data_IF_213323986426
#
_entry.id   IF_213323986426
#
_cell.length_a   1.000
_cell.length_b   1.000
_cell.length_c   1.000
_cell.angle_alpha   90.00
_cell.angle_beta   90.00
_cell.angle_gamma   90.00
#
_symmetry.space_group_name_H-M   'P 1'
#
loop_
_entity.id
_entity.type
_entity.pdbx_description
1 polymer ?
#
# COMPACT_ATOMS: atom_id res chain seq x y z
N UNK A 1 46.20 -24.37 60.12
CA UNK A 1 45.10 -23.63 60.69
C UNK A 1 43.87 -23.59 60.02
N UNK A 2 43.06 -24.72 60.50
CA UNK A 2 41.92 -24.52 60.81
C UNK A 2 40.42 -23.59 60.59
N UNK A 3 39.93 -24.38 59.33
CA UNK A 3 39.06 -25.07 59.68
C UNK A 3 37.31 -23.69 58.91
N UNK A 4 36.57 -23.96 58.22
CA UNK A 4 35.25 -24.00 58.50
C UNK A 4 34.52 -24.10 57.04
N UNK A 5 33.72 -24.83 57.21
CA UNK A 5 32.63 -25.23 56.23
C UNK A 5 31.43 -24.33 56.70
N UNK A 6 30.65 -23.45 56.01
CA UNK A 6 29.44 -23.43 56.55
C UNK A 6 28.34 -23.02 54.60
N UNK A 7 27.51 -24.26 54.25
CA UNK A 7 26.72 -24.24 53.33
C UNK A 7 25.31 -23.51 54.37
N UNK A 8 24.78 -22.43 54.10
CA UNK A 8 23.05 -22.77 54.18
C UNK A 8 22.53 -22.42 53.34
N UNK A 9 21.60 -23.36 52.90
CA UNK A 9 20.41 -23.83 51.69
C UNK A 9 19.62 -22.44 52.77
N UNK A 10 18.88 -21.31 52.03
CA UNK A 10 17.72 -20.69 51.89
C UNK A 10 16.74 -20.81 50.97
N UNK A 11 15.98 -21.94 50.70
CA UNK A 11 14.73 -21.94 50.17
C UNK A 11 13.75 -20.37 49.97
N UNK A 12 13.29 -19.74 49.24
CA UNK A 12 12.58 -18.64 48.96
C UNK A 12 11.86 -18.52 47.90
N UNK A 13 10.95 -19.41 47.42
CA UNK A 13 10.34 -18.79 46.39
C UNK A 13 9.70 -17.46 45.96
N UNK A 14 10.34 -16.75 44.93
CA UNK A 14 9.37 -15.80 44.45
C UNK A 14 10.25 -15.27 42.95
N UNK A 15 9.63 -16.05 41.86
CA UNK A 15 9.01 -15.28 40.89
C UNK A 15 8.30 -16.30 40.12
N UNK A 16 6.81 -16.25 40.08
CA UNK A 16 6.69 -16.68 38.82
C UNK A 16 6.22 -15.51 37.85
N UNK A 17 7.73 -15.11 37.33
CA UNK A 17 7.44 -14.39 36.01
C UNK A 17 6.58 -14.84 35.29
N UNK A 18 5.28 -14.40 35.38
CA UNK A 18 4.43 -14.15 34.27
C UNK A 18 5.03 -13.62 33.26
N UNK A 19 5.60 -13.99 31.97
CA UNK A 19 6.01 -13.35 30.64
C UNK A 19 4.57 -12.61 30.22
N UNK A 20 4.51 -11.51 31.11
CA UNK A 20 2.99 -10.74 30.75
C UNK A 20 3.92 -10.41 29.23
N UNK A 21 3.65 -10.23 28.19
CA UNK A 21 3.87 -9.85 26.75
C UNK A 21 4.04 -8.13 27.05
N UNK A 22 4.32 -7.63 26.75
CA UNK A 22 5.09 -5.86 26.89
C UNK A 22 3.94 -5.58 26.10
N UNK A 23 2.83 -4.65 26.52
CA UNK A 23 1.63 -4.38 25.98
C UNK A 23 2.06 -2.71 25.61
N UNK A 24 1.30 -2.41 24.27
CA UNK A 24 1.72 -0.94 24.16
C UNK A 24 0.61 -0.43 23.32
N UNK A 25 0.41 0.92 23.95
CA UNK A 25 -0.90 2.12 23.22
C UNK A 25 -0.28 2.47 21.32
N UNK A 26 -0.85 1.91 20.23
CA UNK A 26 -0.11 2.60 19.24
C UNK A 26 -1.68 2.73 18.52
N UNK A 27 -1.49 4.11 17.82
CA UNK A 27 -2.42 4.17 16.67
C UNK A 27 -1.51 4.11 15.76
N UNK A 28 -2.01 3.74 14.54
CA UNK A 28 -1.47 3.52 13.37
C UNK A 28 -1.91 3.27 11.94
N UNK A 29 -1.52 3.68 10.73
CA UNK A 29 -1.99 3.43 9.09
C UNK A 29 -1.27 2.70 9.13
N UNK A 30 -1.65 1.60 8.20
CA UNK A 30 -0.96 0.97 7.53
C UNK A 30 -1.05 1.12 5.64
N UNK A 31 0.07 0.84 4.65
CA UNK A 31 -0.25 0.59 3.73
C UNK A 31 0.48 -0.89 2.91
N UNK A 32 0.79 -1.45 2.13
CA UNK A 32 1.73 -2.29 1.06
C UNK A 32 2.59 -1.30 0.52
N UNK A 33 3.60 -1.52 0.40
CA UNK A 33 4.72 -0.51 -0.66
C UNK A 33 4.42 -1.44 -2.05
N UNK A 34 4.80 -2.76 -1.96
CA UNK A 34 5.22 -3.55 -3.30
C UNK A 34 3.99 -3.63 -3.96
N UNK A 35 2.73 -3.38 -3.68
CA UNK A 35 1.00 -3.75 -4.49
C UNK A 35 -0.09 -4.51 -2.98
N UNK A 36 -0.93 -4.16 -3.07
CA UNK A 36 -2.38 -4.76 -2.43
C UNK A 36 -1.98 -5.76 -2.07
N UNK A 37 -2.58 -5.89 -0.64
CA UNK A 37 -2.52 -7.36 0.26
C UNK A 37 -4.04 -7.21 0.73
N UNK A 38 -4.87 -8.02 0.09
CA UNK A 38 -5.84 -8.30 0.17
C UNK A 38 -6.14 -9.39 1.06
N UNK A 39 -6.80 -9.57 2.42
CA UNK A 39 -7.28 -10.23 3.58
C UNK A 39 -6.56 -10.08 4.39
N UNK A 40 -5.40 -8.89 4.23
CA UNK A 40 -4.64 -8.68 5.67
C UNK A 40 -5.36 -8.40 6.70
N UNK A 41 -4.93 -8.55 7.73
CA UNK A 41 -5.67 -8.60 9.32
C UNK A 41 -4.27 -8.47 10.67
N UNK A 42 -4.10 -7.66 11.62
CA UNK A 42 -3.58 -7.93 12.44
C UNK A 42 -4.82 -8.80 13.86
N UNK A 43 -3.46 -9.59 14.71
CA UNK A 43 -3.93 -10.07 16.20
C UNK A 43 -3.99 -9.31 16.78
N UNK A 44 -5.53 -8.90 17.73
CA UNK A 44 -5.58 -7.95 18.94
C UNK A 44 -5.53 -8.97 19.69
N UNK A 45 -4.88 -9.65 20.52
CA UNK A 45 -4.77 -11.08 21.21
C UNK A 45 -5.57 -11.78 20.70
N UNK A 46 -6.30 -12.30 20.77
CA UNK A 46 -6.97 -13.98 19.94
C UNK A 46 -8.13 -13.42 19.52
N UNK A 47 -8.64 -11.92 18.91
CA UNK A 47 -9.03 -11.38 17.04
C UNK A 47 -8.24 -11.09 16.78
N UNK A 48 -8.40 -11.40 15.50
CA UNK A 48 -8.29 -11.08 14.09
C UNK A 48 -9.04 -9.67 13.69
N UNK A 49 -8.70 -8.54 13.34
CA UNK A 49 -8.94 -7.44 12.77
C UNK A 49 -8.68 -7.46 11.22
N UNK A 50 -9.38 -7.20 10.54
CA UNK A 50 -9.24 -6.74 9.30
C UNK A 50 -8.79 -5.78 9.27
N UNK A 51 -7.38 -5.80 7.96
CA UNK A 51 -6.62 -4.12 7.55
C UNK A 51 -6.44 -5.01 6.23
N UNK A 52 -6.76 -4.54 5.03
CA UNK A 52 -6.86 -4.62 3.85
C UNK A 52 -5.45 -3.36 3.41
N UNK A 53 -4.53 -3.66 2.89
CA UNK A 53 -3.69 -3.01 2.63
C UNK A 53 -3.87 -2.39 1.32
N UNK A 54 -3.59 -1.36 1.07
CA UNK A 54 -3.36 -0.61 -0.69
C UNK A 54 -2.24 -0.15 -0.85
N UNK A 55 -1.87 -0.31 -2.18
CA UNK A 55 -0.68 -0.05 -2.58
C UNK A 55 -0.56 1.67 -2.53
N UNK A 56 -1.69 2.91 -2.71
CA UNK A 56 -1.70 4.11 -3.04
C UNK A 56 -2.25 4.85 -1.83
N UNK A 57 -2.67 4.22 -0.66
CA UNK A 57 -3.47 5.14 -0.07
C UNK A 57 -3.30 4.59 1.42
N UNK A 58 -3.29 5.14 2.34
CA UNK A 58 -2.99 4.32 4.11
C UNK A 58 -4.51 3.84 3.95
N UNK A 59 -4.26 3.10 4.96
CA UNK A 59 -5.72 2.57 5.81
C UNK A 59 -6.51 3.61 6.65
N UNK A 60 -7.41 3.82 6.89
CA UNK A 60 -7.81 4.55 7.84
C UNK A 60 -6.89 3.77 9.12
N UNK A 61 -7.30 4.74 10.68
CA UNK A 61 -6.11 5.00 11.58
C UNK A 61 -7.35 3.80 12.37
N UNK A 62 -6.39 2.88 12.52
CA UNK A 62 -6.74 1.96 13.85
C UNK A 62 -5.98 2.36 15.32
N UNK A 63 -6.64 1.72 16.16
CA UNK A 63 -6.55 2.29 17.69
C UNK A 63 -5.96 0.99 18.35
N UNK A 64 -5.01 0.70 18.51
CA UNK A 64 -3.46 -0.94 18.83
C UNK A 64 -3.54 -0.40 20.09
N UNK A 65 -4.22 -1.60 21.60
CA UNK A 65 -4.07 -1.83 22.59
C UNK A 65 -3.47 -3.04 23.22
N UNK A 66 -2.65 -3.90 22.67
CA UNK A 66 -2.45 -5.18 22.36
C UNK A 66 -0.71 -5.56 23.18
N UNK A 67 -0.60 -6.55 22.46
CA UNK A 67 0.94 -7.29 23.00
C UNK A 67 1.61 -6.65 21.86
N UNK A 68 3.06 -6.85 21.96
CA UNK A 68 4.17 -6.31 21.26
C UNK A 68 5.00 -7.60 20.78
N UNK A 69 5.52 -8.08 20.08
CA UNK A 69 5.25 -7.44 18.83
C UNK A 69 3.66 -7.33 18.21
N UNK A 70 3.26 -6.58 17.75
CA UNK A 70 1.85 -6.54 16.29
C UNK A 70 2.27 -7.79 15.46
N UNK A 71 1.14 -8.90 15.02
CA UNK A 71 1.18 -9.76 14.08
C UNK A 71 0.18 -9.03 13.14
N UNK A 72 0.71 -9.07 11.67
CA UNK A 72 0.44 -9.34 10.73
C UNK A 72 0.29 -10.78 10.16
N UNK A 73 -1.37 -10.77 9.91
CA UNK A 73 -2.15 -12.58 8.73
C UNK A 73 -2.22 -12.19 7.72
N UNK A 74 -2.71 -13.15 7.06
CA UNK A 74 -3.55 -13.53 6.18
C UNK A 74 -4.87 -13.77 6.58
N UNK A 75 -6.02 -13.34 6.48
CA UNK A 75 -6.85 -14.03 6.79
C UNK A 75 -6.94 -15.55 5.87
N UNK A 76 -7.43 -16.73 6.46
CA UNK A 76 -7.88 -18.28 5.58
C UNK A 76 -9.44 -17.76 4.92
N UNK A 77 -10.11 -16.62 5.07
CA UNK A 77 -11.68 -16.77 4.54
C UNK A 77 -11.33 -15.74 3.66
N UNK A 78 -10.17 -15.21 2.96
CA UNK A 78 -9.82 -14.59 2.22
C UNK A 78 -9.19 -15.77 1.06
N UNK A 79 -9.46 -16.76 1.12
CA UNK A 79 -8.80 -17.34 0.23
C UNK A 79 -9.81 -16.86 -0.98
N UNK A 80 -9.75 -16.28 -1.75
CA UNK A 80 -10.55 -16.32 -2.85
C UNK A 80 -10.87 -17.69 -3.42
N UNK A 81 -12.20 -17.89 -2.78
CA UNK A 81 -12.90 -18.69 -4.04
C UNK A 81 -12.11 -18.30 -5.32
N UNK A 82 -11.87 -19.45 -5.62
CA UNK A 82 -11.21 -19.45 -7.03
C UNK A 82 -12.66 -19.95 -7.81
N UNK A 83 -13.38 -18.71 -7.61
CA UNK A 83 -14.11 -17.68 -9.09
C UNK A 83 -12.47 -17.72 -10.04
N UNK A 84 -12.20 -18.42 -10.31
CA UNK A 84 -11.17 -18.40 -11.80
C UNK A 84 -12.10 -16.54 -12.01
N UNK A 85 -11.20 -15.61 -12.48
CA UNK A 85 -11.72 -13.97 -12.13
C UNK A 85 -12.48 -14.29 -12.90
N UNK A 86 -13.85 -13.62 -12.77
CA UNK A 86 -15.16 -13.43 -13.49
C UNK A 86 -14.64 -12.76 -14.47
N UNK A 87 -13.68 -12.91 -15.77
CA UNK A 87 -13.52 -11.82 -16.18
C UNK A 87 -14.04 -11.65 -17.40
N UNK A 88 -15.44 -10.87 -17.11
CA UNK A 88 -16.31 -10.78 -17.90
C UNK A 88 -15.21 -10.91 -19.16
N UNK A 89 -15.82 -11.58 -20.65
CA UNK A 89 -15.13 -11.70 -21.84
C UNK A 89 -14.68 -10.91 -22.80
N UNK A 90 -14.84 -9.81 -22.06
CA UNK A 90 -14.40 -8.57 -22.47
C UNK A 90 -13.28 -7.75 -21.91
N UNK A 91 -13.41 -7.92 -20.45
CA UNK A 91 -12.01 -7.75 -19.85
C UNK A 91 -10.75 -8.13 -20.14
N UNK A 92 -11.07 -9.73 -20.01
CA UNK A 92 -9.71 -10.87 -20.47
C UNK A 92 -9.02 -10.41 -21.81
N UNK A 93 -10.26 -10.27 -22.70
CA UNK A 93 -9.73 -9.53 -24.30
C UNK A 93 -8.90 -8.82 -24.34
N UNK A 94 -9.16 -7.80 -23.43
CA UNK A 94 -9.19 -6.33 -23.02
C UNK A 94 -7.34 -5.93 -22.78
N UNK A 95 -7.15 -7.34 -21.49
CA UNK A 95 -6.60 -7.56 -20.86
C UNK A 95 -4.71 -8.10 -21.51
N UNK A 96 -5.00 -9.01 -22.63
CA UNK A 96 -4.66 -9.72 -23.24
C UNK A 96 -4.27 -8.58 -24.65
N UNK A 97 -5.16 -7.96 -25.05
CA UNK A 97 -4.90 -7.04 -26.22
C UNK A 97 -3.90 -5.98 -25.92
N UNK A 98 -4.04 -5.58 -24.07
CA UNK A 98 -3.15 -4.56 -23.91
C UNK A 98 -2.00 -5.23 -23.91
N UNK A 99 -1.76 -6.07 -23.43
CA UNK A 99 -0.42 -6.72 -22.96
C UNK A 99 0.77 -7.40 -24.47
N UNK A 100 -0.70 -7.58 -25.38
CA UNK A 100 0.27 -7.52 -26.80
C UNK A 100 0.47 -6.57 -27.31
N UNK A 101 -0.12 -5.24 -27.17
CA UNK A 101 0.14 -3.84 -27.46
C UNK A 101 1.77 -3.20 -27.13
N UNK A 102 1.66 -3.73 -25.93
CA UNK A 102 3.26 -3.63 -25.20
C UNK A 102 4.26 -4.50 -25.54
N UNK A 103 3.84 -5.56 -25.89
CA UNK A 103 5.14 -6.75 -26.64
C UNK A 103 5.52 -5.85 -28.06
N UNK A 104 4.31 -5.56 -28.27
CA UNK A 104 4.58 -4.53 -30.04
C UNK A 104 5.33 -3.26 -29.91
N UNK A 105 4.69 -2.44 -29.14
CA UNK A 105 5.22 -1.43 -28.82
C UNK A 105 6.98 -1.71 -28.41
N UNK A 106 7.12 -2.30 -27.39
CA UNK A 106 8.34 -2.76 -26.65
C UNK A 106 9.29 -3.38 -27.81
N UNK A 107 8.70 -4.00 -29.09
CA UNK A 107 9.85 -4.16 -30.20
C UNK A 107 9.99 -3.08 -31.13
N UNK A 108 9.25 -2.69 -31.52
CA UNK A 108 9.35 -1.22 -32.18
C UNK A 108 10.82 -0.37 -31.83
N UNK A 109 10.59 -0.23 -29.82
CA UNK A 109 11.67 0.23 -29.37
C UNK A 109 13.06 0.04 -29.56
N UNK A 110 12.99 -1.39 -29.71
CA UNK A 110 14.27 -2.24 -29.87
C UNK A 110 14.95 -1.82 -31.06
N UNK A 111 13.87 -2.27 -32.06
CA UNK A 111 14.16 -2.09 -33.73
C UNK A 111 14.73 -0.89 -34.19
N UNK A 112 14.01 0.37 -33.19
CA UNK A 112 14.38 2.02 -33.70
C UNK A 112 15.73 2.25 -33.14
N UNK A 113 16.07 1.40 -31.81
CA UNK A 113 17.18 1.82 -31.04
C UNK A 113 18.24 1.21 -31.72
N UNK A 114 18.17 -0.27 -32.19
CA UNK A 114 19.38 -0.84 -33.14
C UNK A 114 19.74 -0.20 -34.34
N UNK A 115 18.63 0.52 -35.23
CA UNK A 115 18.85 1.63 -36.45
C UNK A 115 19.50 2.28 -36.00
N UNK A 116 19.42 3.36 -34.61
CA UNK A 116 20.18 4.36 -34.13
C UNK A 116 21.54 4.07 -34.06
N UNK A 117 22.01 2.93 -33.13
CA UNK A 117 23.10 2.50 -33.00
C UNK A 117 23.89 2.10 -33.86
N UNK A 118 23.31 1.42 -35.82
CA UNK A 118 24.47 1.41 -36.68
C UNK A 118 24.17 2.59 -37.47
N UNK A 119 23.96 3.87 -36.69
CA UNK A 119 23.71 4.88 -37.91
C UNK A 119 23.23 4.92 -38.90
N UNK A 120 21.58 4.83 -38.86
CA UNK A 120 20.94 4.53 -39.43
C UNK A 120 20.64 3.58 -40.47
N UNK A 121 21.33 2.07 -40.48
CA UNK A 121 21.34 1.00 -41.31
C UNK A 121 20.72 0.30 -40.31
N UNK A 122 19.26 -0.01 -40.80
CA UNK A 122 18.52 -0.95 -40.39
C UNK A 122 19.28 -2.14 -40.33
N UNK A 123 18.96 -3.26 -39.75
CA UNK A 123 18.89 -4.93 -39.95
C UNK A 123 18.30 -5.27 -41.37
N UNK A 124 18.73 -6.40 -41.84
CA UNK A 124 18.19 -6.82 -43.39
C UNK A 124 16.69 -7.34 -42.84
N UNK A 125 15.71 -6.96 -43.01
CA UNK A 125 14.31 -7.32 -43.35
C UNK A 125 13.36 -6.47 -41.76
N UNK A 126 14.40 -6.00 -41.08
CA UNK A 126 13.62 -4.81 -40.19
C UNK A 126 12.56 -3.88 -40.45
N UNK A 127 12.73 -3.38 -42.02
CA UNK A 127 12.14 -2.07 -42.54
C UNK A 127 10.20 -2.61 -42.70
N UNK A 128 10.49 -3.89 -43.02
CA UNK A 128 9.55 -5.10 -43.13
C UNK A 128 8.98 -5.53 -42.07
N UNK A 129 9.62 -5.61 -41.05
CA UNK A 129 9.35 -5.93 -39.65
C UNK A 129 8.15 -4.71 -38.90
N UNK A 130 8.84 -3.56 -38.62
CA UNK A 130 8.74 -2.29 -38.44
C UNK A 130 7.34 -1.93 -38.95
N UNK A 131 7.04 -2.44 -40.38
CA UNK A 131 5.49 -2.02 -41.17
C UNK A 131 4.36 -3.31 -40.51
N UNK A 132 5.13 -4.51 -40.30
CA UNK A 132 4.10 -5.24 -39.88
C UNK A 132 3.78 -4.92 -38.16
N UNK A 133 4.45 -4.45 -37.91
CA UNK A 133 4.38 -4.04 -35.96
C UNK A 133 3.75 -2.53 -35.70
N UNK A 134 3.84 -1.90 -36.91
CA UNK A 134 2.98 -0.57 -36.88
C UNK A 134 1.50 -0.80 -37.23
N UNK A 135 1.41 -1.78 -38.36
CA UNK A 135 0.32 -2.17 -38.88
C UNK A 135 -0.25 -3.21 -37.65
N UNK A 136 0.25 -3.82 -37.32
CA UNK A 136 -0.47 -4.34 -35.36
C UNK A 136 -1.05 -3.71 -34.49
N UNK A 137 0.39 -2.64 -34.35
CA UNK A 137 -0.17 -1.68 -33.10
C UNK A 137 -1.58 -0.99 -33.21
N UNK A 138 -1.49 -0.89 -35.16
CA UNK A 138 -2.73 -0.02 -35.41
C UNK A 138 -4.36 -0.69 -35.18
N UNK A 139 -4.03 -2.31 -35.54
CA UNK A 139 -5.32 -2.94 -35.52
C UNK A 139 -5.21 -3.69 -34.02
N UNK A 140 -4.34 -3.53 -33.12
CA UNK A 140 -4.80 -3.77 -31.76
C UNK A 140 -5.25 -2.48 -30.86
N UNK A 141 -4.94 -1.01 -31.43
CA UNK A 141 -5.70 0.25 -30.61
C UNK A 141 -7.30 0.13 -31.08
N UNK A 142 -7.66 -0.53 -32.20
CA UNK A 142 -9.01 -0.35 -32.62
C UNK A 142 -9.74 -1.35 -32.76
N UNK A 143 -9.36 -2.65 -32.24
CA UNK A 143 -9.80 -3.71 -31.08
C UNK A 143 -10.00 -2.85 -29.71
N UNK A 144 -8.73 -2.43 -29.42
CA UNK A 144 -8.75 -2.04 -27.49
C UNK A 144 -10.36 -0.98 -27.65
N UNK A 145 -10.36 0.03 -28.47
CA UNK A 145 -11.51 1.14 -28.48
C UNK A 145 -12.76 0.33 -29.07
N UNK A 146 -12.60 -0.30 -29.73
CA UNK A 146 -14.20 -1.30 -29.78
C UNK A 146 -14.35 -2.18 -28.52
N UNK A 147 -13.88 -2.36 -27.96
CA UNK A 147 -13.90 -3.46 -27.26
C UNK A 147 -14.62 -2.44 -25.74
N UNK A 148 -13.64 -1.11 -25.64
CA UNK A 148 -14.39 -0.24 -25.03
C UNK A 148 -15.36 0.43 -24.92
N UNK A 149 -15.63 0.71 -26.31
CA UNK A 149 -17.44 1.11 -26.72
C UNK A 149 -18.11 0.54 -26.72
N UNK A 150 -18.22 -1.26 -27.09
CA UNK A 150 -19.03 -1.99 -26.89
C UNK A 150 -19.50 -2.25 -25.23
N UNK A 151 -18.17 -2.17 -23.74
CA UNK A 151 -18.60 -2.57 -22.59
C UNK A 151 -19.19 -1.06 -22.34
N UNK A 152 -18.70 0.10 -22.67
CA UNK A 152 -19.87 0.99 -22.21
C UNK A 152 -20.97 0.87 -22.41
N UNK A 153 -21.84 0.79 -24.14
CA UNK A 153 -22.69 0.48 -24.59
C UNK A 153 -23.89 -0.49 -23.38
N UNK A 154 -22.98 -1.86 -23.06
CA UNK A 154 -23.80 -3.08 -22.20
C UNK A 154 -23.79 -2.30 -20.44
N UNK A 155 -23.14 -1.20 -20.08
CA UNK A 155 -23.78 -0.70 -18.80
C UNK A 155 -24.85 0.32 -18.88
N UNK A 156 -25.04 0.56 -20.11
CA UNK A 156 -26.39 1.72 -20.06
C UNK A 156 -27.55 1.09 -20.08
N UNK A 157 -27.78 -0.24 -20.20
CA UNK A 157 -29.03 -1.03 -20.57
C UNK A 157 -29.39 -1.21 -18.95
N UNK A 158 -31.07 -0.74 -19.03
CA UNK A 158 -31.81 -1.43 -17.06
C UNK A 158 -31.93 -2.35 -16.70
N UNK A 159 -31.81 -2.76 -15.53
CA UNK A 159 -32.03 -3.77 -15.18
C UNK A 159 -33.42 -4.30 -15.14
N UNK A 160 -33.35 -5.52 -15.70
CA UNK A 160 -34.85 -6.23 -15.50
C UNK A 160 -35.29 -7.11 -13.91
N UNK A 161 -36.75 -6.57 -13.82
CA UNK A 161 -37.26 -6.78 -12.82
C UNK A 161 -36.67 -8.08 -11.98
N UNK A 162 -36.49 -8.71 -10.78
CA UNK A 162 -36.45 -9.38 -9.93
C UNK A 162 -37.53 -10.45 -9.83
N UNK A 163 -37.44 -12.12 -10.04
CA UNK A 163 -39.05 -12.57 -9.78
C UNK A 163 -38.90 -12.76 -8.44
N UNK A 164 -40.16 -13.05 -7.99
CA UNK A 164 -41.14 -12.53 -6.96
C UNK A 164 -41.20 -14.23 -6.20
N UNK A 165 -40.73 -14.26 -4.99
CA UNK A 165 -40.83 -15.12 -3.87
C UNK A 165 -41.90 -16.40 -4.10
N UNK A 166 -41.89 -17.56 -3.78
CA UNK A 166 -42.91 -18.46 -4.42
C UNK A 166 -42.41 -19.09 -2.62
N UNK A 167 -43.38 -19.86 -1.81
CA UNK A 167 -43.46 -20.10 -0.56
C UNK A 167 -42.50 -21.69 -0.30
N UNK A 168 -42.07 -21.59 1.02
CA UNK A 168 -41.96 -22.80 1.38
C UNK A 168 -42.84 -23.69 1.70
N UNK A 169 -42.53 -25.28 1.82
CA UNK A 169 -43.23 -26.58 2.31
C UNK A 169 -42.83 -26.55 3.72
N UNK A 170 -43.85 -27.03 4.28
CA UNK A 170 -43.55 -27.59 6.00
C UNK A 170 -42.87 -29.13 5.57
N UNK A 171 -42.07 -29.84 6.73
CA UNK A 171 -42.40 -30.42 7.27
C UNK A 171 -42.19 -31.05 8.79
N UNK A 172 -42.81 -31.63 9.36
CA UNK A 172 -42.90 -32.30 10.79
C UNK A 172 -42.21 -32.89 11.53
N UNK A 173 -41.96 -33.18 12.96
CA UNK A 173 -40.88 -33.49 13.60
C UNK A 173 -40.86 -35.26 13.38
N UNK A 174 -39.77 -35.90 13.84
CA UNK A 174 -39.91 -36.89 14.06
C UNK A 174 -38.56 -37.37 15.20
N UNK A 175 -39.04 -37.42 16.79
CA UNK A 175 -37.66 -38.13 17.65
C UNK A 175 -37.07 -39.78 17.27
N UNK A 176 -35.95 -39.51 18.10
CA UNK A 176 -35.46 -40.60 18.10
C UNK A 176 -33.56 -40.96 18.55
N UNK A 177 -33.40 -40.96 19.73
CA UNK A 177 -31.82 -40.49 20.34
C UNK A 177 -31.41 -41.81 19.97
N UNK A 178 -30.10 -41.85 19.70
CA UNK A 178 -29.02 -42.93 19.88
C UNK A 178 -27.63 -41.76 20.51
N UNK A 179 -27.22 -42.22 22.11
CA UNK A 179 -25.67 -41.97 22.36
C UNK A 179 -24.82 -42.84 21.70
N UNK A 180 -23.44 -42.91 20.99
CA UNK A 180 -22.62 -43.65 21.98
C UNK A 180 -21.21 -42.42 22.33
N UNK A 181 -20.60 -42.31 23.51
CA UNK A 181 -19.34 -41.51 23.82
C UNK A 181 -18.11 -43.00 23.98
N UNK A 182 -17.48 -42.76 23.85
CA UNK A 182 -16.30 -41.25 23.59
C UNK A 182 -14.82 -41.49 23.04
N UNK A 183 -14.40 -40.66 22.89
CA UNK A 183 -12.78 -40.57 22.50
C UNK A 183 -12.59 -40.70 20.74
N UNK A 184 -12.41 -38.99 20.39
CA UNK A 184 -11.92 -38.60 19.33
C UNK A 184 -11.30 -36.89 19.94
N UNK A 185 -10.35 -37.04 20.65
CA UNK A 185 -9.60 -35.35 20.93
C UNK A 185 -10.23 -35.08 19.77
N UNK A 186 -10.59 -33.43 19.61
CA UNK A 186 -10.72 -32.70 18.67
C UNK A 186 -9.18 -32.33 18.46
N UNK A 187 -8.54 -32.88 16.38
CA UNK A 187 -7.15 -32.30 16.64
C UNK A 187 -7.48 -30.84 16.71
N UNK A 188 -6.59 -30.15 17.29
CA UNK A 188 -6.85 -28.35 17.17
C UNK A 188 -6.94 -27.57 15.89
N UNK A 189 -8.37 -26.97 16.38
CA UNK A 189 -8.62 -26.54 14.92
C UNK A 189 -7.65 -25.36 14.57
N UNK A 190 -7.79 -25.94 13.00
CA UNK A 190 -6.48 -24.89 12.31
C UNK A 190 -6.70 -23.18 12.19
N UNK A 191 -5.93 -22.73 12.90
CA UNK A 191 -5.63 -21.01 12.80
C UNK A 191 -6.44 -20.98 11.72
N UNK A 192 -7.39 -20.12 11.15
CA UNK A 192 -8.13 -19.19 10.16
C UNK A 192 -7.48 -18.19 9.63
N UNK A 193 -6.03 -18.56 10.24
CA UNK A 193 -4.92 -17.44 9.32
C UNK A 193 -3.57 -18.23 9.33
N UNK A 194 -2.93 -17.21 8.54
CA UNK A 194 -1.42 -17.38 8.24
C UNK A 194 -0.99 -16.28 8.60
N UNK A 195 0.87 -16.68 9.25
CA UNK A 195 1.37 -15.47 9.43
C UNK A 195 1.92 -14.74 8.07
N UNK A 196 1.67 -13.04 8.32
CA UNK A 196 2.24 -12.25 7.25
C UNK A 196 3.81 -11.75 7.84
N UNK A 197 3.78 -10.82 8.54
CA UNK A 197 4.62 -10.25 9.03
C UNK A 197 4.93 -10.24 10.91
N UNK A 198 5.62 -9.49 11.25
CA UNK A 198 5.45 -8.88 12.87
C UNK A 198 6.80 -7.69 13.08
N UNK A 199 5.60 -6.76 14.07
CA UNK A 199 6.66 -5.30 14.36
C UNK A 199 6.62 -4.96 15.84
N UNK A 200 7.68 -5.14 16.08
CA UNK A 200 8.41 -4.88 17.55
C UNK A 200 7.92 -3.52 17.18
N UNK A 201 7.12 -3.01 18.59
CA UNK A 201 7.62 -1.05 18.77
C UNK A 201 8.51 -0.49 19.50
N UNK A 202 8.95 0.53 19.27
CA UNK A 202 9.72 0.75 20.36
C UNK A 202 8.86 1.62 21.92
N UNK A 203 7.69 1.92 21.83
CA UNK A 203 6.86 2.47 22.28
C UNK A 203 5.77 2.40 22.18
N UNK A 204 5.12 3.54 23.03
CA UNK A 204 3.27 4.06 22.66
C UNK A 204 3.59 4.85 21.23
N UNK A 205 2.82 5.64 20.32
CA UNK A 205 2.44 6.30 19.61
C UNK A 205 2.08 6.43 18.40
N UNK A 206 2.18 6.81 17.78
CA UNK A 206 1.35 7.30 16.71
C UNK A 206 2.27 6.99 15.19
N UNK A 207 1.95 5.77 14.62
CA UNK A 207 2.92 5.39 13.45
C UNK A 207 2.28 5.28 12.03
N UNK A 208 2.84 5.58 11.25
CA UNK A 208 2.76 4.81 9.47
C UNK A 208 3.46 3.31 9.55
N UNK A 209 2.72 2.42 9.54
CA UNK A 209 3.24 1.15 8.86
C UNK A 209 3.33 0.53 7.66
N UNK A 210 4.80 0.19 6.64
CA UNK A 210 4.74 -0.01 5.40
C UNK A 210 5.63 -0.98 5.51
N UNK A 211 3.88 -2.04 4.64
CA UNK A 211 4.50 -3.44 4.92
C UNK A 211 4.94 -3.69 3.19
N UNK A 212 5.86 -4.60 3.23
CA UNK A 212 6.74 -5.01 2.19
C UNK A 212 7.47 -5.98 2.29
N UNK A 213 7.17 -6.26 0.58
CA UNK A 213 7.86 -7.87 0.42
C UNK A 213 9.33 -7.74 0.23
N UNK A 214 10.32 -8.63 0.73
CA UNK A 214 11.94 -9.01 0.60
C UNK A 214 11.93 -10.40 0.34
N UNK A 215 13.12 -10.34 -0.15
CA UNK A 215 13.79 -12.28 -0.71
C UNK A 215 13.44 -12.80 0.49
N UNK A 216 13.48 -12.13 1.93
CA UNK A 216 13.53 -12.89 3.40
C UNK A 216 11.70 -13.24 3.52
N UNK A 217 10.80 -12.41 3.03
CA UNK A 217 9.30 -12.84 3.14
C UNK A 217 9.12 -11.09 3.50
N UNK A 218 7.38 -11.10 3.89
CA UNK A 218 7.12 -9.30 4.31
C UNK A 218 7.83 -8.64 5.57
N UNK A 219 8.01 -7.72 5.05
CA UNK A 219 8.86 -6.97 6.75
C UNK A 219 7.91 -6.09 6.43
N UNK A 220 8.17 -5.48 7.76
CA UNK A 220 7.45 -3.98 7.88
C UNK A 220 8.53 -2.74 8.40
N UNK A 221 8.52 -1.69 7.84
CA UNK A 221 9.17 -0.51 8.57
C UNK A 221 7.82 0.56 8.88
N UNK A 222 8.55 1.34 9.92
CA UNK A 222 7.65 2.02 10.99
C UNK A 222 8.10 3.45 10.17
N UNK A 223 7.27 4.48 10.33
CA UNK A 223 7.63 5.97 10.36
C UNK A 223 6.49 6.60 11.48
N UNK A 224 7.46 7.51 12.32
CA UNK A 224 6.59 8.19 13.38
C UNK A 224 5.56 9.02 12.47
N UNK A 225 4.14 9.30 12.63
CA UNK A 225 3.12 10.30 12.91
C UNK A 225 2.52 10.82 13.66
N UNK A 226 3.68 11.16 14.91
CA UNK A 226 3.63 12.31 16.08
C UNK A 226 2.62 13.41 14.76
N UNK A 227 1.88 14.49 15.87
CA UNK A 227 1.77 15.50 15.24
C UNK A 227 2.63 16.40 15.07
N UNK A 228 2.57 17.51 14.47
CA UNK A 228 4.22 18.11 13.66
C UNK A 228 5.19 17.30 13.17
N UNK A 229 5.12 15.98 13.39
CA UNK A 229 6.54 15.56 12.26
C UNK A 229 6.11 15.70 11.08
N UNK A 230 5.35 15.37 10.41
CA UNK A 230 4.74 15.25 8.93
C UNK A 230 3.35 16.56 8.51
N UNK A 231 3.57 17.39 8.78
CA UNK A 231 2.32 18.53 8.78
C UNK A 231 1.93 18.64 6.89
N UNK A 232 0.72 18.82 7.15
CA UNK A 232 -0.26 18.87 5.96
C UNK A 232 0.81 20.38 4.77
N UNK A 233 0.83 19.83 4.14
CA UNK A 233 1.64 21.63 2.47
C UNK A 233 2.92 21.10 2.73
N UNK A 234 3.24 19.46 3.57
CA UNK A 234 4.83 19.50 3.53
C UNK A 234 5.02 18.36 2.58
N UNK A 235 6.33 17.62 2.54
CA UNK A 235 6.39 16.61 1.70
C UNK A 235 7.74 15.80 2.81
N UNK A 236 7.56 14.79 2.81
CA UNK A 236 8.31 13.66 3.62
C UNK A 236 9.11 12.83 2.87
N UNK A 237 10.50 12.96 2.88
CA UNK A 237 11.37 12.17 2.27
C UNK A 237 11.79 11.04 2.78
N UNK A 238 11.87 9.76 2.07
CA UNK A 238 12.74 8.36 2.49
C UNK A 238 13.71 8.10 1.79
N UNK A 239 15.14 8.15 2.16
CA UNK A 239 16.62 7.63 1.45
C UNK A 239 16.48 5.98 1.41
N UNK A 240 16.14 5.18 0.42
CA UNK A 240 16.19 4.13 0.45
C UNK A 240 16.83 2.93 -0.43
N UNK A 241 17.79 4.39 -0.74
CA UNK A 241 18.93 4.08 -1.93
C UNK A 241 20.49 4.00 -1.04
N UNK A 242 21.06 3.32 -1.21
CA UNK A 242 22.19 2.69 -0.80
C UNK A 242 23.30 3.90 -0.68
N UNK A 243 22.54 5.02 -0.72
CA UNK A 243 23.48 6.41 -0.38
C UNK A 243 23.16 7.36 0.03
N UNK A 244 24.13 8.69 0.09
CA UNK A 244 23.61 9.65 0.35
C UNK A 244 22.54 10.95 -0.70
N UNK A 245 21.63 11.23 -0.36
CA UNK A 245 20.93 12.13 -1.69
C UNK A 245 20.74 13.31 -0.90
N UNK A 246 20.83 14.14 -1.37
CA UNK A 246 20.21 15.86 -1.62
C UNK A 246 19.32 16.06 -2.19
N UNK A 247 17.86 16.30 -1.29
CA UNK A 247 16.89 17.42 -2.06
C UNK A 247 16.96 18.18 -2.11
N UNK A 248 16.14 19.33 -3.07
CA UNK A 248 16.41 20.66 -3.10
C UNK A 248 14.74 21.37 -3.97
N UNK A 249 14.77 22.42 -3.21
CA UNK A 249 13.86 23.15 -4.17
C UNK A 249 13.95 24.41 -3.64
N UNK A 250 14.54 25.21 -4.80
CA UNK A 250 14.67 26.66 -4.90
C UNK A 250 16.27 26.75 -3.60
N UNK A 251 16.06 27.80 -2.75
CA UNK A 251 17.19 27.72 -1.95
C UNK A 251 16.75 27.05 -0.50
N UNK A 252 15.95 25.71 -0.72
CA UNK A 252 15.64 25.22 0.62
C UNK A 252 16.59 23.79 0.12
N UNK A 253 16.95 22.74 1.12
CA UNK A 253 18.08 21.80 0.21
C UNK A 253 17.90 21.24 2.15
N UNK A 254 17.49 19.79 1.59
CA UNK A 254 17.10 18.73 2.93
C UNK A 254 18.61 17.38 2.38
N UNK A 255 19.45 17.37 2.80
CA UNK A 255 20.29 16.00 2.84
C UNK A 255 19.59 14.60 3.95
N UNK A 256 20.03 13.88 2.94
CA UNK A 256 19.72 12.50 3.60
C UNK A 256 20.47 11.69 3.71
N UNK A 257 20.89 11.12 4.76
CA UNK A 257 21.79 9.68 4.71
C UNK A 257 21.01 8.46 3.96
N UNK A 258 21.88 7.17 3.73
CA UNK A 258 21.48 6.11 3.25
C UNK A 258 20.44 5.70 4.67
N UNK A 259 19.20 5.14 4.57
CA UNK A 259 18.04 5.09 5.07
C UNK A 259 17.50 6.22 6.09
N UNK A 260 18.04 7.37 5.76
CA UNK A 260 17.43 8.54 6.46
C UNK A 260 16.38 9.00 6.19
N UNK A 261 15.63 9.70 6.94
CA UNK A 261 14.62 10.84 5.96
C UNK A 261 14.43 12.11 6.82
N UNK A 262 13.69 13.10 6.10
CA UNK A 262 13.62 14.27 5.98
C UNK A 262 12.02 15.08 6.03
N UNK A 263 11.74 15.83 6.48
CA UNK A 263 10.30 16.75 6.21
C UNK A 263 10.87 17.93 5.35
N UNK A 264 10.31 18.54 4.26
CA UNK A 264 10.34 19.85 3.75
C UNK A 264 9.32 20.39 3.03
N UNK A 265 9.35 21.64 3.55
CA UNK A 265 8.48 22.44 2.88
C UNK A 265 8.95 23.10 1.52
N UNK A 266 8.18 22.84 0.68
CA UNK A 266 8.84 23.72 -0.89
C UNK A 266 8.65 24.96 -0.57
N UNK A 267 9.17 25.49 -1.54
CA UNK A 267 9.58 27.45 -1.41
C UNK A 267 8.68 27.55 -2.46
N UNK A 268 6.96 27.92 -2.24
CA UNK A 268 6.33 28.22 -3.23
C UNK A 268 4.99 28.35 -2.17
N UNK A 269 3.67 29.30 -2.73
CA UNK A 269 2.38 29.40 -2.12
C UNK A 269 1.74 28.46 -2.48
N UNK A 270 0.77 28.14 -1.67
CA UNK A 270 -1.02 27.44 -2.07
C UNK A 270 -1.40 28.10 -3.29
N UNK A 271 -1.42 26.55 -4.35
CA UNK A 271 -1.78 26.55 -5.70
C UNK A 271 -0.88 27.14 -6.63
N UNK A 272 0.92 26.62 -6.08
CA UNK A 272 1.52 27.18 -7.18
C UNK A 272 2.72 25.94 -7.21
N UNK A 273 3.18 25.85 -8.61
CA UNK A 273 4.25 24.78 -8.87
C UNK A 273 5.43 25.05 -8.33
N UNK A 274 6.23 24.17 -7.81
CA UNK A 274 7.66 24.05 -7.33
C UNK A 274 8.30 23.54 -8.14
N UNK A 275 9.77 23.55 -8.27
CA UNK A 275 11.03 22.72 -9.07
C UNK A 275 11.32 21.85 -8.12
N UNK A 276 12.13 20.89 -8.01
CA UNK A 276 12.31 20.02 -7.14
C UNK A 276 13.67 19.33 -8.10
N UNK A 277 14.39 19.02 -7.28
CA UNK A 277 15.67 18.40 -7.85
C UNK A 277 16.26 17.65 -6.55
N UNK A 278 16.91 16.14 -6.92
CA UNK A 278 17.26 15.18 -6.12
C UNK A 278 18.60 14.52 -6.58
N UNK A 279 19.80 15.37 -6.05
CA UNK A 279 21.10 14.73 -6.27
C UNK A 279 21.66 13.67 -5.70
N UNK A 280 22.24 12.74 -6.17
CA UNK A 280 22.55 11.28 -5.70
C UNK A 280 24.17 11.65 -5.99
N UNK A 281 24.61 10.89 -5.12
CA UNK A 281 26.40 10.20 -5.29
C UNK A 281 26.83 9.13 -6.51
N UNK A 282 27.43 10.19 -7.42
CA UNK A 282 28.11 9.44 -8.96
C UNK A 282 28.70 7.96 -8.52
N UNK A 283 28.98 7.83 -9.57
CA UNK A 283 30.75 6.88 -9.36
C UNK A 283 31.58 6.97 -8.80
N UNK A 284 32.11 8.93 -9.36
CA UNK A 284 33.15 9.37 -8.94
C UNK A 284 33.55 10.14 -8.07
N UNK A 285 32.21 10.26 -6.81
CA UNK A 285 31.83 10.55 -5.87
C UNK A 285 31.50 12.11 -5.47
N UNK A 286 30.94 12.54 -6.46
CA UNK A 286 30.14 13.85 -7.06
C UNK A 286 28.92 13.85 -7.04
N UNK A 287 27.85 14.64 -6.63
CA UNK A 287 26.47 14.96 -6.18
C UNK A 287 26.30 15.28 -7.39
N UNK A 288 25.33 14.63 -8.51
CA UNK A 288 24.64 14.85 -9.61
C UNK A 288 23.47 14.67 -9.49
N UNK A 289 23.04 14.96 -10.67
CA UNK A 289 20.92 15.52 -10.71
C UNK A 289 20.79 14.17 -11.14
N UNK A 290 20.03 13.34 -10.29
CA UNK A 290 19.48 11.85 -10.30
C UNK A 290 18.24 11.96 -10.41
N UNK A 291 17.37 12.90 -10.31
CA UNK A 291 16.03 13.57 -10.53
C UNK A 291 15.72 14.60 -10.41
N UNK A 292 14.33 15.15 -11.61
CA UNK A 292 13.65 16.39 -11.41
C UNK A 292 12.50 16.25 -11.18
N UNK A 293 12.00 17.30 -10.96
CA UNK A 293 10.25 17.02 -10.30
C UNK A 293 9.78 18.67 -10.38
N UNK A 294 8.53 18.44 -10.51
CA UNK A 294 7.62 19.51 -10.31
C UNK A 294 6.65 19.37 -9.91
N UNK A 295 6.25 19.69 -8.96
CA UNK A 295 5.15 19.33 -7.58
C UNK A 295 3.95 20.69 -7.43
N UNK A 296 2.96 20.46 -7.65
CA UNK A 296 1.76 21.21 -7.38
C UNK A 296 1.90 21.66 -6.00
N UNK A 297 1.75 22.10 -5.27
CA UNK A 297 1.95 22.83 -3.85
C UNK A 297 0.11 23.00 -3.60
N UNK A 298 -0.57 22.09 -2.53
CA UNK A 298 -1.70 22.48 -1.96
C UNK A 298 -1.54 22.16 -0.14
N UNK A 299 -1.98 23.10 1.00
CA UNK A 299 -1.64 23.17 2.00
C UNK A 299 -2.42 21.88 2.45
N UNK A 300 -3.52 21.41 1.96
CA UNK A 300 -4.04 20.23 2.32
C UNK A 300 -3.89 19.00 2.22
N UNK A 301 -2.57 19.07 1.33
CA UNK A 301 -1.90 17.50 1.28
C UNK A 301 -0.62 17.47 1.60
N UNK A 302 -0.42 16.19 2.06
CA UNK A 302 1.55 15.72 2.12
C UNK A 302 1.36 14.83 1.65
N UNK A 303 2.60 14.97 0.84
CA UNK A 303 3.24 13.81 0.24
C UNK A 303 4.31 13.10 1.02
N UNK A 304 4.37 11.53 0.68
CA UNK A 304 5.74 10.85 1.19
C UNK A 304 6.22 9.87 0.23
N UNK A 305 7.20 10.79 0.11
CA UNK A 305 8.23 10.18 -1.19
C UNK A 305 9.23 9.30 -0.44
N UNK A 306 9.13 7.91 -1.52
CA UNK A 306 10.01 7.18 -1.31
C UNK A 306 11.25 7.40 -2.59
N UNK A 307 12.52 7.44 -2.35
CA UNK A 307 13.41 7.36 -3.28
C UNK A 307 14.34 5.52 -3.27
N UNK A 308 14.15 5.53 -4.46
CA UNK A 308 14.20 4.26 -4.61
C UNK A 308 15.96 4.07 -5.74
N UNK A 309 16.62 3.21 -6.01
CA UNK A 309 17.56 2.99 -6.61
C UNK A 309 16.85 2.68 -8.18
N UNK A 310 17.25 2.81 -8.94
CA UNK A 310 17.04 2.59 -10.13
C UNK A 310 17.85 1.39 -10.79
N UNK A 311 16.63 0.43 -11.47
CA UNK A 311 17.14 -1.13 -11.18
C UNK A 311 18.04 -1.27 -12.18
N UNK A 312 18.32 -0.69 -13.23
CA UNK A 312 19.52 -0.81 -14.20
C UNK A 312 21.31 -0.61 -13.79
N UNK A 313 20.84 0.09 -12.25
CA UNK A 313 22.67 0.28 -11.97
C UNK A 313 22.77 1.86 -12.23
N UNK A 314 22.73 2.57 -12.70
CA UNK A 314 22.47 4.00 -12.59
C UNK A 314 22.55 4.78 -11.46
N UNK A 315 22.95 5.99 -10.98
CA UNK A 315 23.15 6.55 -10.13
C UNK A 315 21.93 7.33 -9.97
N UNK A 316 20.56 7.66 -10.30
CA UNK A 316 19.85 7.94 -10.16
C UNK A 316 18.57 7.34 -9.67
N UNK A 317 17.67 7.81 -9.10
CA UNK A 317 16.38 7.42 -8.48
C UNK A 317 15.09 7.63 -8.98
N UNK A 318 14.19 6.64 -8.56
CA UNK A 318 12.96 6.49 -8.58
C UNK A 318 12.70 7.39 -7.55
N UNK A 319 10.87 7.71 -7.60
CA UNK A 319 10.40 8.12 -7.00
C UNK A 319 8.93 7.49 -6.71
N UNK A 320 8.23 7.07 -5.61
CA UNK A 320 7.06 6.24 -5.30
C UNK A 320 6.58 7.33 -4.26
N UNK A 321 5.77 8.27 -4.58
CA UNK A 321 4.87 8.82 -4.16
C UNK A 321 3.70 8.88 -3.19
N UNK A 322 2.91 8.85 -2.06
CA UNK A 322 1.61 8.45 -1.81
C UNK A 322 1.51 10.12 -1.30
N UNK A 323 -0.05 10.37 -1.51
CA UNK A 323 -0.12 11.64 -1.56
C UNK A 323 -1.40 11.47 -0.26
N UNK A 324 -1.94 12.66 1.16
CA UNK A 324 -2.69 12.39 1.94
C UNK A 324 -3.27 13.78 1.62
N UNK A 325 -4.89 13.39 1.43
CA UNK A 325 -5.50 14.64 1.41
C UNK A 325 -6.52 15.07 2.71
N UNK A 326 -6.31 16.27 3.67
CA UNK A 326 -6.92 16.48 4.75
C UNK A 326 -7.99 16.20 4.87
N UNK A 327 -8.79 15.40 5.03
CA UNK A 327 -10.08 14.82 5.54
C UNK A 327 -11.09 16.23 6.63
N UNK A 328 -11.29 16.87 5.99
CA UNK A 328 -12.25 17.99 6.46
C UNK A 328 -13.39 16.91 7.10
N UNK A 329 -13.34 17.62 9.29
CA UNK A 329 -14.16 16.35 9.61
C UNK A 329 -15.55 16.85 9.37
N UNK A 330 -16.15 16.07 9.13
CA UNK A 330 -18.03 16.72 8.71
C UNK A 330 -18.76 17.40 9.77
N UNK A 331 -18.62 18.97 9.22
CA UNK A 331 -19.53 19.45 10.18
C UNK A 331 -20.78 18.93 10.39
N UNK A 332 -20.95 18.61 11.67
CA UNK A 332 -22.28 18.21 11.86
C UNK A 332 -23.54 18.98 11.17
N UNK A 333 -24.58 18.12 11.07
CA UNK A 333 -25.47 19.32 10.14
C UNK A 333 -26.54 20.46 11.76
N UNK A 334 -25.63 21.24 11.03
CA UNK A 334 -26.35 22.72 12.31
C UNK A 334 -28.39 22.29 12.25
N UNK A 335 -28.83 21.21 13.33
CA UNK A 335 -30.11 21.28 13.49
C UNK A 335 -30.58 22.70 13.28
N UNK A 336 -31.16 23.34 12.60
CA UNK A 336 -31.66 24.52 12.77
C UNK A 336 -32.25 24.70 13.62
N UNK A 337 -31.88 25.50 14.93
CA UNK A 337 -32.70 26.31 15.79
C UNK A 337 -33.62 27.41 15.40
N UNK A 338 -34.77 27.02 15.58
CA UNK A 338 -35.81 28.12 15.30
C UNK A 338 -35.82 29.53 15.75
N UNK A 339 -35.52 30.38 14.44
CA UNK A 339 -36.36 31.41 14.43
C UNK A 339 -35.12 32.67 14.72
N UNK A 340 -34.76 32.88 13.42
CA UNK A 340 -34.42 34.47 13.29
C UNK A 340 -35.08 34.82 11.85
N UNK A 341 -35.88 36.00 12.37
CA UNK A 341 -36.98 36.88 11.24
C UNK A 341 -35.94 37.59 10.25
N UNK A 342 -36.15 37.73 9.32
CA UNK A 342 -35.19 38.80 8.64
C UNK A 342 -35.53 39.94 9.07
N UNK A 343 -34.39 40.93 9.18
CA UNK A 343 -34.57 42.45 9.70
C UNK A 343 -35.21 42.94 8.62
N UNK A 344 -35.92 43.90 8.28
CA UNK A 344 -36.27 44.67 7.35
C UNK A 344 -35.11 46.05 7.27
N UNK A 345 -34.71 46.41 5.77
CA UNK A 345 -33.53 47.47 5.52
C UNK A 345 -34.53 48.88 6.35
N UNK A 346 -33.67 49.19 7.01
CA UNK A 346 -34.12 50.84 7.21
C UNK A 346 -33.96 51.81 5.86
N UNK A 347 -34.21 52.71 5.55
CA UNK A 347 -34.26 53.74 4.55
C UNK A 347 -33.11 54.48 5.11
#
# INVERSE_FOLDING_TARGET
>A
MRHACLALLLTGAHLLAQTGEARVRVKFRALSFDGPILGAAYLDGKDVRPLDLSADCFTAEQTYVGPNPLRLVLRDDTAPALAAPVIRPGEARMAALAQELESVQRRLATLTADARERGGQAQAGAASEIAQLKSRSQSLNAELTQLAQASAQAAEAPPAPAPKNGPAPKTRPAAGGVVPAPTAQPKPARPTHRPLAAFTFPGDGRLLLLVHRTDQGTTINAIDDREGAFPFGSMQFINLTGGPVEVRFGAKSLALAPKGKGTLRPGGGHNTYAEGEIHTRAEDGQMRLGYSMRIFQQDDVRTLYFLLPVEDGGHGVRLKGIEERRVDEPVPPVIGGAGEKPATPAR
#
